data_IF_524308122205
#
_entry.id   IF_524308122205
#
_cell.length_a   1.000
_cell.length_b   1.000
_cell.length_c   1.000
_cell.angle_alpha   90.00
_cell.angle_beta   90.00
_cell.angle_gamma   90.00
#
_symmetry.space_group_name_H-M   'P 1'
#
loop_
_entity.id
_entity.type
_entity.pdbx_description
1 polymer ?
#
# COMPACT_ATOMS: atom_id res chain seq x y z
N UNK A 1 23.42 -1.53 43.18
CA UNK A 1 22.01 -1.64 43.02
C UNK A 1 21.00 -2.78 42.59
N UNK A 2 19.93 -3.70 42.89
CA UNK A 2 19.48 -4.10 42.10
C UNK A 2 18.33 -2.73 41.46
N UNK A 3 18.41 -3.14 39.62
CA UNK A 3 17.76 -2.36 39.12
C UNK A 3 16.63 -2.76 39.68
N UNK A 4 15.45 -1.79 39.64
CA UNK A 4 14.19 -2.04 40.25
C UNK A 4 13.59 -2.50 38.68
N UNK A 5 12.56 -3.61 38.54
CA UNK A 5 11.70 -3.66 37.28
C UNK A 5 10.94 -2.98 36.92
N UNK A 6 11.13 -1.76 36.49
CA UNK A 6 9.95 -0.47 35.87
C UNK A 6 9.98 -0.25 34.59
N UNK A 7 9.17 0.58 33.70
CA UNK A 7 8.54 0.38 32.67
C UNK A 7 10.33 1.43 31.89
N UNK A 8 10.68 2.57 32.74
CA UNK A 8 11.58 3.04 32.12
C UNK A 8 13.24 2.13 31.83
N UNK A 9 13.02 0.56 32.83
CA UNK A 9 14.44 0.22 32.94
C UNK A 9 14.25 -0.59 31.37
N UNK A 10 12.91 -1.10 31.00
CA UNK A 10 12.23 -1.75 29.80
C UNK A 10 12.88 -0.88 28.64
N UNK A 11 12.62 -0.05 28.77
CA UNK A 11 12.78 1.17 27.80
C UNK A 11 14.38 1.08 27.35
N UNK A 12 14.84 1.29 28.14
CA UNK A 12 16.11 1.69 28.71
C UNK A 12 17.21 0.22 27.62
N UNK A 13 16.61 -0.85 28.27
CA UNK A 13 17.10 -2.19 27.45
C UNK A 13 16.62 -2.38 25.95
N UNK A 14 15.42 -1.87 25.49
CA UNK A 14 14.88 -1.94 24.26
C UNK A 14 15.51 -0.95 22.95
N UNK A 15 16.18 0.61 24.02
CA UNK A 15 16.95 1.30 23.34
C UNK A 15 18.28 0.70 22.70
N UNK A 16 18.37 -0.30 22.76
CA UNK A 16 19.57 -0.60 21.85
C UNK A 16 18.87 -1.21 20.06
N UNK A 17 17.97 -1.78 20.40
CA UNK A 17 17.20 -2.84 19.24
C UNK A 17 16.49 -2.24 18.52
N UNK A 18 17.01 -2.20 17.03
CA UNK A 18 17.11 -1.11 16.06
C UNK A 18 15.89 -1.74 15.10
N UNK A 19 15.15 -0.40 13.97
CA UNK A 19 14.53 -0.67 13.53
C UNK A 19 15.54 -1.21 11.88
N UNK A 20 15.13 -2.52 10.99
CA UNK A 20 16.33 -3.07 10.37
C UNK A 20 16.53 -2.12 9.15
N UNK A 21 15.06 -1.51 8.52
CA UNK A 21 15.40 -0.87 8.01
C UNK A 21 15.58 0.71 8.09
N UNK A 22 14.98 1.37 9.00
CA UNK A 22 15.52 2.67 9.17
C UNK A 22 16.79 2.64 10.20
N UNK A 23 17.13 2.12 10.24
CA UNK A 23 18.53 1.76 11.39
C UNK A 23 18.33 2.98 12.66
N UNK A 24 17.14 2.80 13.06
CA UNK A 24 16.80 3.61 14.57
C UNK A 24 16.49 3.06 15.06
N UNK A 25 16.34 3.59 16.45
CA UNK A 25 16.31 2.75 17.56
C UNK A 25 15.03 2.66 17.55
N UNK A 26 14.01 1.53 17.85
CA UNK A 26 12.48 1.34 17.99
C UNK A 26 11.53 2.62 19.08
N UNK A 27 12.60 2.74 20.32
CA UNK A 27 12.25 3.54 21.52
C UNK A 27 12.36 5.14 20.46
N UNK A 28 13.58 5.75 19.89
CA UNK A 28 13.58 6.96 19.66
C UNK A 28 12.31 6.92 18.61
N UNK A 29 11.71 5.59 17.21
CA UNK A 29 11.14 6.00 16.44
C UNK A 29 9.12 6.02 17.09
N UNK A 30 9.50 6.24 18.53
CA UNK A 30 8.47 6.06 19.10
C UNK A 30 7.31 4.67 18.89
N UNK A 31 8.07 3.37 18.76
CA UNK A 31 7.57 2.61 18.06
C UNK A 31 7.13 1.55 19.65
N UNK A 32 7.56 1.57 20.71
CA UNK A 32 7.19 1.00 21.65
C UNK A 32 6.33 2.05 22.69
N UNK A 33 5.05 1.29 23.10
CA UNK A 33 3.81 2.05 23.71
C UNK A 33 3.12 1.21 24.89
N UNK A 34 2.38 1.45 25.85
CA UNK A 34 1.81 0.74 26.37
C UNK A 34 2.78 -0.03 27.45
N UNK A 35 3.64 -0.01 28.08
CA UNK A 35 4.60 -0.50 28.81
C UNK A 35 4.16 -0.69 30.21
N UNK A 36 4.19 -1.73 30.97
CA UNK A 36 3.04 -2.08 32.01
C UNK A 36 4.35 -3.65 32.81
N UNK A 37 4.57 -3.48 33.97
CA UNK A 37 5.83 -4.41 34.06
C UNK A 37 4.39 -5.13 36.04
N UNK A 38 4.24 -6.26 36.12
CA UNK A 38 3.48 -6.99 36.56
C UNK A 38 4.15 -7.68 37.70
N UNK A 39 5.05 -7.92 38.76
CA UNK A 39 5.15 -9.13 39.49
C UNK A 39 6.14 -9.92 38.76
N UNK A 40 7.23 -9.34 37.70
CA UNK A 40 7.92 -9.64 37.03
C UNK A 40 7.53 -10.39 35.77
N UNK A 41 5.86 -10.20 35.02
CA UNK A 41 5.56 -9.94 33.61
C UNK A 41 5.77 -8.54 33.14
N UNK A 42 6.73 -8.87 31.83
CA UNK A 42 6.58 -7.27 31.32
C UNK A 42 5.65 -7.61 30.02
N UNK A 43 4.94 -6.50 29.53
CA UNK A 43 4.10 -6.21 28.58
C UNK A 43 3.74 -4.98 27.75
N UNK A 44 4.05 -5.25 26.92
CA UNK A 44 4.16 -3.21 25.91
C UNK A 44 3.69 -3.99 24.34
N UNK A 45 3.52 -2.81 23.77
CA UNK A 45 2.96 -2.74 22.17
C UNK A 45 3.97 -2.34 21.37
N UNK A 46 4.01 -2.76 20.89
CA UNK A 46 5.47 -2.49 19.36
C UNK A 46 4.12 -2.07 18.71
N UNK A 47 4.48 -0.90 17.73
CA UNK A 47 3.94 -0.24 16.77
C UNK A 47 4.76 -0.01 15.78
N UNK A 48 4.38 -1.17 14.53
CA UNK A 48 4.88 -0.70 13.12
C UNK A 48 5.01 0.03 12.48
N UNK A 49 5.67 0.77 11.51
CA UNK A 49 4.76 1.47 10.61
C UNK A 49 4.37 1.44 9.37
N UNK A 50 4.14 -0.46 9.68
CA UNK A 50 3.35 -0.92 8.27
C UNK A 50 3.20 -2.58 8.79
N UNK A 51 1.78 -3.09 8.89
CA UNK A 51 1.28 -3.84 9.15
C UNK A 51 2.10 -4.83 8.22
N UNK A 52 2.91 -4.62 7.08
CA UNK A 52 3.07 -5.65 5.73
C UNK A 52 4.18 -6.02 6.22
N UNK A 53 5.36 -5.55 7.41
CA UNK A 53 6.69 -5.44 7.77
C UNK A 53 7.42 -7.03 7.90
N UNK A 54 7.76 -7.51 6.98
CA UNK A 54 8.11 -8.61 6.62
C UNK A 54 9.35 -9.44 7.97
N UNK A 55 9.74 -8.25 8.53
CA UNK A 55 10.66 -8.73 9.77
C UNK A 55 9.93 -8.19 11.01
N UNK A 56 8.79 -8.51 10.75
CA UNK A 56 7.92 -8.41 12.24
C UNK A 56 8.02 -9.05 13.46
N UNK A 57 8.77 -10.47 12.93
CA UNK A 57 9.04 -11.55 13.86
C UNK A 57 10.36 -11.39 14.60
N UNK A 58 11.16 -11.51 13.36
CA UNK A 58 12.68 -10.56 13.97
C UNK A 58 12.47 -9.97 15.01
N UNK A 59 11.88 -8.74 15.07
CA UNK A 59 11.86 -7.60 15.70
C UNK A 59 11.54 -7.89 17.04
N UNK A 60 10.36 -8.60 16.97
CA UNK A 60 9.68 -9.26 18.17
C UNK A 60 10.33 -9.94 18.79
N UNK A 61 11.32 -11.37 18.15
CA UNK A 61 11.76 -12.12 19.08
C UNK A 61 13.29 -11.12 19.69
N UNK A 62 13.85 -10.11 19.18
CA UNK A 62 14.97 -9.09 20.00
C UNK A 62 14.53 -8.53 20.48
N UNK A 63 13.27 -8.06 20.59
CA UNK A 63 12.76 -7.05 21.84
C UNK A 63 12.28 -8.10 22.84
N UNK A 64 12.44 -9.69 22.53
CA UNK A 64 11.78 -10.04 23.82
C UNK A 64 13.44 -10.95 24.47
N UNK A 65 14.32 -11.05 23.50
CA UNK A 65 15.54 -11.30 24.10
C UNK A 65 16.31 -10.54 24.47
N UNK A 66 16.03 -8.72 24.60
CA UNK A 66 16.53 -8.03 25.25
C UNK A 66 15.73 -7.85 26.61
N UNK A 67 14.76 -7.93 26.42
CA UNK A 67 13.58 -7.87 27.68
C UNK A 67 13.85 -8.86 28.96
N UNK A 68 14.19 -10.40 28.13
CA UNK A 68 14.89 -11.23 29.27
C UNK A 68 15.66 -10.73 29.93
N UNK A 69 16.93 -9.89 29.21
CA UNK A 69 18.11 -9.75 30.02
C UNK A 69 18.41 -8.94 31.38
N UNK A 70 16.95 -8.47 31.38
CA UNK A 70 16.41 -7.86 33.32
C UNK A 70 16.26 -8.90 34.32
N UNK A 71 17.24 -8.99 35.63
CA UNK A 71 16.60 -9.45 36.50
C UNK A 71 15.08 -9.49 36.67
N UNK A 72 14.45 -10.77 37.63
CA UNK A 72 13.59 -10.52 37.38
C UNK A 72 12.39 -10.71 36.85
N UNK A 73 12.43 -10.75 35.23
CA UNK A 73 11.78 -11.24 34.62
C UNK A 73 11.69 -12.28 34.46
N UNK A 74 9.70 -13.34 34.16
CA UNK A 74 9.50 -14.59 34.22
C UNK A 74 9.17 -14.96 32.76
N UNK A 75 7.99 -13.49 32.18
CA UNK A 75 7.62 -13.19 31.09
C UNK A 75 7.27 -12.09 30.32
N UNK A 76 7.67 -12.54 29.11
CA UNK A 76 7.61 -10.98 27.97
C UNK A 76 5.86 -11.16 27.24
N UNK A 77 5.18 -10.39 27.10
CA UNK A 77 3.97 -10.20 26.22
C UNK A 77 4.62 -8.92 25.38
N UNK A 78 4.44 -9.68 23.99
CA UNK A 78 4.31 -8.39 22.76
C UNK A 78 3.19 -8.38 22.03
N UNK A 79 2.87 -7.28 22.69
CA UNK A 79 1.25 -6.94 21.54
C UNK A 79 1.53 -6.21 20.45
N UNK A 80 2.12 -6.36 18.92
CA UNK A 80 1.95 -6.08 17.71
C UNK A 80 0.74 -5.29 17.16
N UNK A 81 0.43 -4.11 16.45
CA UNK A 81 0.01 -3.03 15.91
C UNK A 81 1.20 -2.94 14.83
N UNK A 82 -0.12 -1.83 13.97
CA UNK A 82 0.65 -1.10 12.84
C UNK A 82 -0.02 0.14 12.85
N UNK A 83 0.40 0.93 12.78
CA UNK A 83 0.68 2.35 12.39
C UNK A 83 1.11 3.18 11.00
N UNK A 84 0.48 2.62 9.37
CA UNK A 84 0.71 3.25 8.69
C UNK A 84 1.01 4.87 8.09
N UNK A 85 1.98 5.51 8.39
CA UNK A 85 1.67 6.97 8.25
C UNK A 85 0.86 7.32 6.94
N UNK A 86 0.18 8.64 7.30
CA UNK A 86 -0.73 8.77 6.12
C UNK A 86 0.21 9.98 5.31
N UNK A 87 0.12 10.17 4.39
CA UNK A 87 0.85 11.04 3.16
C UNK A 87 0.34 12.49 3.60
N UNK A 88 1.15 13.72 3.71
CA UNK A 88 0.03 14.79 3.43
C UNK A 88 -0.36 14.72 2.59
N UNK A 89 -1.58 15.62 2.40
CA UNK A 89 -2.11 15.66 0.85
C UNK A 89 -1.16 16.99 0.47
N UNK A 90 -0.73 17.12 -0.64
CA UNK A 90 -0.30 18.08 -1.92
C UNK A 90 -1.21 18.70 -2.40
N UNK A 91 -1.13 20.48 -2.06
CA UNK A 91 -1.77 21.81 -2.44
C UNK A 91 -3.05 21.50 -3.37
N UNK A 92 -2.39 20.59 -4.26
CA UNK A 92 -2.89 20.94 -5.75
C UNK A 92 -3.93 19.09 -6.25
N UNK A 93 -3.55 18.21 -5.13
CA UNK A 93 -4.53 16.98 -5.38
C UNK A 93 -4.96 16.54 -4.10
N UNK A 94 -6.20 16.13 -4.50
CA UNK A 94 -7.50 15.49 -3.54
C UNK A 94 -6.96 14.38 -3.46
N UNK A 95 -6.82 14.05 -1.84
CA UNK A 95 -6.69 12.35 -1.24
C UNK A 95 -7.67 11.84 -1.66
N UNK A 96 -7.90 10.61 -1.29
CA UNK A 96 -9.23 9.55 -1.73
C UNK A 96 -9.52 9.49 0.18
N UNK A 97 -10.58 9.31 0.48
CA UNK A 97 -11.26 9.01 1.94
C UNK A 97 -11.13 8.09 2.34
N UNK A 98 -10.62 7.62 3.34
CA UNK A 98 -10.14 6.33 4.07
C UNK A 98 -9.09 5.71 3.37
N UNK A 99 -8.00 5.95 2.51
CA UNK A 99 -6.64 5.42 1.70
C UNK A 99 -5.77 6.22 2.27
N UNK A 100 -4.75 5.94 2.86
CA UNK A 100 -3.24 6.25 3.52
C UNK A 100 -2.46 6.68 2.69
N UNK A 101 -1.99 5.57 1.52
CA UNK A 101 -0.71 5.53 1.00
C UNK A 101 -2.01 5.06 -0.37
N UNK A 102 -1.35 5.89 -1.37
CA UNK A 102 -1.22 5.64 -3.17
C UNK A 102 -0.26 5.09 -4.07
N UNK A 103 -0.16 3.84 -4.49
CA UNK A 103 0.97 3.47 -4.93
C UNK A 103 1.00 3.29 -6.57
N UNK A 104 1.91 3.42 -7.13
CA UNK A 104 1.44 3.83 -8.78
C UNK A 104 2.50 2.54 -8.78
N UNK A 105 2.12 1.65 -10.27
CA UNK A 105 2.65 0.88 -10.76
C UNK A 105 2.32 0.78 -12.10
N UNK A 106 3.81 1.19 -12.73
CA UNK A 106 4.16 1.98 -14.09
C UNK A 106 4.84 0.81 -15.03
N UNK A 107 4.74 1.04 -16.18
CA UNK A 107 5.82 1.11 -17.02
C UNK A 107 6.23 2.10 -18.39
N UNK A 108 6.88 1.75 -19.26
CA UNK A 108 7.45 2.50 -20.44
C UNK A 108 6.68 1.85 -21.19
N UNK A 109 5.98 0.46 -21.73
CA UNK A 109 5.62 -0.47 -22.42
C UNK A 109 4.66 -1.50 -21.75
N UNK A 110 3.65 -1.95 -23.36
CA UNK A 110 2.86 -3.03 -22.93
C UNK A 110 3.39 -4.04 -23.02
N UNK A 111 3.24 -5.44 -22.15
CA UNK A 111 3.43 -6.61 -21.82
C UNK A 111 4.98 -7.01 -21.05
N UNK A 112 5.23 -6.28 -20.28
CA UNK A 112 6.53 -5.94 -19.62
C UNK A 112 5.94 -6.92 -17.87
N UNK A 113 4.79 -7.22 -17.84
CA UNK A 113 4.77 -7.80 -16.83
C UNK A 113 3.91 -6.75 -15.84
N UNK A 114 3.57 -5.33 -15.71
CA UNK A 114 3.15 -4.44 -14.87
C UNK A 114 2.13 -5.06 -14.33
N UNK A 115 0.76 -5.72 -14.89
CA UNK A 115 -0.32 -6.08 -14.28
C UNK A 115 0.04 -6.77 -13.10
N UNK A 116 0.89 -8.27 -13.57
CA UNK A 116 1.74 -9.17 -13.05
C UNK A 116 1.93 -9.10 -11.30
N UNK A 117 3.30 -7.49 -11.16
CA UNK A 117 3.31 -7.10 -10.33
C UNK A 117 2.78 -6.52 -9.50
N UNK A 118 1.79 -5.69 -10.08
CA UNK A 118 0.79 -4.97 -9.64
C UNK A 118 -0.32 -5.82 -8.50
N UNK A 119 -0.96 -6.82 -9.09
CA UNK A 119 -1.59 -7.72 -8.38
C UNK A 119 -0.66 -8.73 -7.83
N UNK A 120 0.18 -8.98 -7.75
CA UNK A 120 0.99 -9.32 -6.49
C UNK A 120 1.79 -8.86 -5.61
N UNK A 121 1.96 -7.59 -5.95
CA UNK A 121 2.30 -6.64 -4.43
C UNK A 121 0.90 -6.59 -3.92
N UNK A 122 -0.18 -6.10 -4.32
CA UNK A 122 -1.45 -5.60 -3.64
C UNK A 122 -1.72 -7.46 -2.59
N UNK A 123 -1.70 -8.23 -3.05
CA UNK A 123 -2.06 -9.85 -2.83
C UNK A 123 -0.97 -9.61 -1.46
N UNK A 124 0.18 -9.69 -2.08
CA UNK A 124 1.26 -9.88 -0.68
C UNK A 124 1.04 -8.95 0.16
N UNK A 125 1.38 -7.65 0.04
CA UNK A 125 0.56 -6.76 1.02
C UNK A 125 -0.93 -7.31 1.85
N UNK A 126 -1.67 -7.60 1.28
CA UNK A 126 -3.03 -8.09 2.58
C UNK A 126 -2.53 -8.97 3.10
N UNK A 127 -1.90 -10.13 2.36
CA UNK A 127 -1.64 -11.71 3.06
C UNK A 127 -0.64 -11.10 4.29
N UNK A 128 -0.03 -9.98 4.32
CA UNK A 128 0.59 -9.42 5.40
C UNK A 128 0.05 -8.83 6.13
N UNK A 129 -1.29 -8.73 6.18
CA UNK A 129 -1.93 -8.17 7.07
C UNK A 129 -2.61 -6.37 6.84
N UNK A 130 -2.44 -5.65 5.76
CA UNK A 130 -2.73 -4.79 5.05
C UNK A 130 -3.86 -4.31 4.14
N UNK A 131 -4.87 -3.84 4.58
CA UNK A 131 -6.43 -2.91 3.98
C UNK A 131 -5.68 -2.61 2.53
N UNK A 132 -6.17 -3.48 1.69
CA UNK A 132 -5.50 -2.88 0.41
C UNK A 132 -6.51 -3.35 -1.08
N UNK A 133 -6.46 -2.21 -0.99
CA UNK A 133 -6.97 -1.98 -2.99
C UNK A 133 -6.21 -2.29 -3.72
N UNK A 134 -6.80 -1.97 -4.84
CA UNK A 134 -6.78 -2.23 -6.86
C UNK A 134 -7.18 -1.77 -7.31
N UNK A 135 -6.77 -0.36 -8.20
CA UNK A 135 -7.06 0.04 -9.59
C UNK A 135 -6.46 -0.52 -10.59
N UNK A 136 -7.32 -0.88 -11.21
CA UNK A 136 -6.86 -1.17 -12.90
C UNK A 136 -7.17 -0.28 -13.76
N UNK A 137 -6.23 0.37 -14.56
CA UNK A 137 -6.53 1.45 -15.48
C UNK A 137 -6.18 0.76 -16.48
N UNK A 138 -5.62 0.07 -17.13
CA UNK A 138 -5.38 -0.33 -18.47
C UNK A 138 -6.12 -1.08 -19.06
N UNK A 139 -6.93 0.29 -19.76
CA UNK A 139 -8.14 0.19 -20.40
C UNK A 139 -7.68 -1.10 -22.10
N UNK A 140 -6.77 -0.90 -22.36
CA UNK A 140 -5.94 -1.47 -23.53
C UNK A 140 -6.00 -3.16 -23.59
N UNK A 141 -5.52 -3.56 -22.05
CA UNK A 141 -5.84 -5.37 -21.71
C UNK A 141 -5.75 -5.39 -20.15
N UNK A 142 -7.37 -5.30 -19.67
CA UNK A 142 -7.63 -5.25 -18.42
C UNK A 142 -7.23 -7.04 -17.65
N UNK A 143 -6.52 -7.27 -17.50
CA UNK A 143 -5.77 -8.36 -17.01
C UNK A 143 -6.46 -8.76 -15.74
N UNK A 144 -6.43 -7.68 -15.11
CA UNK A 144 -6.22 -7.78 -12.96
C UNK A 144 -7.70 -8.50 -13.00
N UNK A 145 -9.11 -8.12 -13.28
CA UNK A 145 -9.79 -9.16 -13.59
C UNK A 145 -9.27 -10.86 -13.10
N UNK A 146 -9.04 -11.20 -14.14
CA UNK A 146 -8.68 -12.30 -14.46
C UNK A 146 -7.46 -12.95 -13.49
N UNK A 147 -6.54 -12.18 -13.43
CA UNK A 147 -5.32 -12.57 -12.39
C UNK A 147 -5.60 -12.57 -10.77
N UNK A 148 -7.18 -11.93 -10.81
CA UNK A 148 -7.45 -11.64 -9.19
C UNK A 148 -9.07 -13.16 -9.16
N UNK A 149 -8.80 -14.02 -10.46
CA UNK A 149 -10.24 -14.77 -10.30
C UNK A 149 -11.50 -14.20 -10.18
N UNK A 150 -11.59 -12.94 -10.59
CA UNK A 150 -12.78 -12.14 -10.44
C UNK A 150 -13.41 -11.92 -12.08
N UNK A 151 -13.21 -12.54 -13.47
CA UNK A 151 -13.51 -12.50 -14.48
C UNK A 151 -15.02 -12.21 -14.53
N UNK A 152 -16.15 -13.27 -13.59
CA UNK A 152 -17.38 -13.13 -13.54
C UNK A 152 -18.04 -12.35 -12.93
N UNK A 153 -17.16 -11.08 -12.06
CA UNK A 153 -17.70 -10.02 -10.96
C UNK A 153 -18.40 -9.15 -12.24
N UNK A 154 -19.49 -9.17 -11.88
CA UNK A 154 -20.34 -7.94 -11.62
C UNK A 154 -20.45 -6.54 -10.54
N UNK A 155 -19.49 -5.75 -11.26
CA UNK A 155 -18.81 -4.61 -10.36
C UNK A 155 -20.85 -3.78 -10.72
N UNK A 156 -21.47 -3.85 -10.20
CA UNK A 156 -22.70 -2.61 -10.23
C UNK A 156 -22.34 -1.23 -9.88
N UNK A 157 -22.73 -0.15 -10.70
CA UNK A 157 -22.44 1.06 -10.26
C UNK A 157 -24.07 0.92 -9.42
N UNK A 158 -24.14 1.43 -8.27
CA UNK A 158 -25.80 1.29 -7.51
C UNK A 158 -25.67 3.29 -7.50
N UNK A 159 -27.29 3.24 -7.24
CA UNK A 159 -27.44 4.64 -7.00
C UNK A 159 -27.36 4.66 -5.17
N UNK A 160 -26.37 5.50 -4.64
CA UNK A 160 -26.44 5.78 -3.24
C UNK A 160 -26.68 7.18 -3.16
N UNK A 161 -26.83 7.45 -1.82
CA UNK A 161 -27.80 8.90 -1.22
C UNK A 161 -27.17 10.02 -1.50
N UNK A 162 -25.91 10.08 -2.09
CA UNK A 162 -24.69 10.87 -2.87
C UNK A 162 -24.80 10.99 -4.10
N UNK A 163 -25.36 10.38 -4.70
CA UNK A 163 -24.94 9.89 -6.34
C UNK A 163 -24.49 8.28 -6.69
N UNK A 164 -24.29 7.97 -7.79
CA UNK A 164 -23.70 6.77 -8.47
C UNK A 164 -22.27 6.41 -7.77
N UNK A 165 -22.74 5.25 -7.06
CA UNK A 165 -21.35 4.51 -6.28
C UNK A 165 -20.89 3.02 -6.51
N UNK A 166 -19.61 2.85 -6.61
CA UNK A 166 -19.03 1.90 -7.63
C UNK A 166 -18.79 0.48 -6.19
N UNK A 167 -19.69 0.04 -6.39
CA UNK A 167 -18.90 -1.15 -5.13
C UNK A 167 -17.51 -2.57 -5.58
N UNK A 168 -16.77 -2.21 -4.95
CA UNK A 168 -15.25 -3.04 -5.12
C UNK A 168 -15.09 -4.53 -5.25
N UNK A 169 -15.54 -5.42 -6.13
CA UNK A 169 -14.91 -6.36 -6.31
C UNK A 169 -13.93 -7.15 -5.20
N UNK A 170 -13.93 -7.85 -4.70
CA UNK A 170 -13.41 -8.26 -3.67
C UNK A 170 -12.91 -9.54 -3.61
N UNK A 171 -11.54 -10.32 -3.31
CA UNK A 171 -10.77 -11.51 -3.88
C UNK A 171 -9.18 -11.25 -3.35
N UNK A 172 -9.04 -12.33 -2.45
CA UNK A 172 -7.21 -12.71 -1.88
C UNK A 172 -7.43 -11.79 -0.71
N UNK A 173 -7.88 -10.98 -0.45
CA UNK A 173 -8.06 -9.81 0.36
C UNK A 173 -7.63 -8.37 -0.35
N UNK A 174 -7.92 -8.38 -1.58
CA UNK A 174 -7.52 -7.22 -1.98
C UNK A 174 -9.23 -6.48 -2.73
N UNK A 175 -9.41 -5.36 -2.52
CA UNK A 175 -10.67 -5.00 -3.22
C UNK A 175 -9.99 -4.40 -4.45
N UNK A 176 -10.79 -5.16 -5.64
CA UNK A 176 -10.78 -4.64 -7.40
C UNK A 176 -11.99 -3.40 -7.62
N UNK A 177 -11.39 -2.16 -8.20
CA UNK A 177 -11.85 -1.62 -9.40
C UNK A 177 -11.01 -1.39 -10.94
N UNK A 178 -11.85 -1.94 -11.91
CA UNK A 178 -11.08 -2.59 -13.30
C UNK A 178 -12.20 -1.78 -14.12
N UNK A 179 -11.33 -1.52 -15.26
CA UNK A 179 -11.80 -1.12 -16.61
C UNK A 179 -12.28 -2.46 -17.26
N UNK A 180 -11.93 -3.31 -17.05
CA UNK A 180 -12.67 -4.87 -17.52
C UNK A 180 -13.76 -5.02 -17.13
N UNK A 181 -14.49 -4.71 -16.13
CA UNK A 181 -16.00 -4.69 -15.38
C UNK A 181 -16.73 -3.95 -16.61
N UNK A 182 -16.23 -2.87 -17.34
CA UNK A 182 -17.25 -1.85 -17.75
C UNK A 182 -17.17 -2.02 -19.29
N UNK A 183 -16.02 -2.88 -19.66
CA UNK A 183 -15.63 -3.21 -21.24
C UNK A 183 -16.70 -5.01 -21.50
N UNK A 184 -17.28 -4.99 -22.19
CA UNK A 184 -17.71 -6.35 -23.03
C UNK A 184 -16.83 -6.77 -23.81
N UNK A 185 -16.24 -7.90 -23.17
CA UNK A 185 -14.99 -8.81 -24.10
C UNK A 185 -15.03 -8.65 -25.85
N UNK A 186 -16.45 -8.70 -26.42
CA UNK A 186 -16.41 -8.72 -27.62
C UNK A 186 -16.61 -7.38 -28.22
N UNK A 187 -16.19 -6.42 -27.77
CA UNK A 187 -16.68 -5.15 -28.38
C UNK A 187 -15.42 -4.14 -28.57
N UNK A 188 -14.83 -3.53 -29.64
CA UNK A 188 -13.89 -2.70 -29.52
C UNK A 188 -14.16 -1.82 -28.46
N UNK A 189 -13.00 -1.13 -27.41
CA UNK A 189 -13.39 0.04 -26.93
C UNK A 189 -12.76 1.08 -27.60
N UNK A 190 -14.06 1.98 -27.57
CA UNK A 190 -13.69 3.47 -27.98
C UNK A 190 -14.06 4.86 -27.85
N UNK A 191 -13.07 4.38 -26.23
CA UNK A 191 -13.16 5.49 -25.77
C UNK A 191 -12.42 7.02 -25.72
N UNK A 192 -13.02 8.17 -25.33
CA UNK A 192 -12.19 9.24 -25.88
C UNK A 192 -11.69 10.09 -24.26
N UNK A 193 -10.47 10.50 -24.51
CA UNK A 193 -9.96 11.49 -23.24
C UNK A 193 -10.85 11.56 -22.09
N UNK A 194 -11.95 12.36 -21.91
CA UNK A 194 -12.65 13.26 -21.37
C UNK A 194 -13.70 12.21 -20.46
N UNK A 195 -13.69 10.99 -21.46
CA UNK A 195 -14.71 9.62 -21.03
C UNK A 195 -13.93 8.61 -20.03
N UNK A 196 -12.69 8.70 -20.33
CA UNK A 196 -11.57 7.80 -19.63
C UNK A 196 -11.27 8.86 -18.16
N UNK A 197 -10.99 9.98 -18.14
CA UNK A 197 -10.75 11.14 -16.97
C UNK A 197 -11.86 11.06 -16.49
N UNK A 198 -13.28 10.93 -16.56
CA UNK A 198 -14.40 10.79 -15.91
C UNK A 198 -14.21 9.45 -15.06
N UNK A 199 -14.05 8.06 -15.56
CA UNK A 199 -13.78 6.82 -15.03
C UNK A 199 -13.02 6.95 -14.04
N UNK A 200 -11.95 7.60 -14.56
CA UNK A 200 -10.89 7.23 -13.81
C UNK A 200 -11.13 7.99 -12.51
N UNK A 201 -11.72 9.14 -12.08
CA UNK A 201 -12.16 9.99 -11.16
C UNK A 201 -13.31 9.45 -11.00
N UNK A 202 -14.28 8.56 -11.53
CA UNK A 202 -14.82 7.69 -10.91
C UNK A 202 -14.64 6.57 -9.82
N UNK A 203 -13.29 5.51 -10.15
CA UNK A 203 -12.75 4.60 -9.63
C UNK A 203 -12.00 5.32 -8.34
N UNK A 204 -11.72 6.49 -7.96
CA UNK A 204 -10.88 7.33 -7.26
C UNK A 204 -11.68 7.68 -6.14
N UNK A 205 -13.13 8.00 -6.54
CA UNK A 205 -14.00 9.34 -5.49
C UNK A 205 -15.37 8.43 -5.30
N UNK A 206 -15.66 7.56 -5.99
CA UNK A 206 -17.06 7.23 -6.08
C UNK A 206 -17.14 5.80 -5.78
N UNK A 207 -15.89 4.85 -6.15
CA UNK A 207 -15.74 3.98 -5.28
C UNK A 207 -15.83 3.69 -3.85
N UNK A 208 -16.07 2.74 -3.13
CA UNK A 208 -16.62 2.00 -1.84
C UNK A 208 -15.22 1.40 -1.58
N UNK A 209 -14.02 2.48 -0.97
CA UNK A 209 -12.62 2.19 -0.74
C UNK A 209 -12.97 1.06 1.11
N UNK A 210 -13.68 1.76 1.51
CA UNK A 210 -13.42 1.74 3.19
C UNK A 210 -12.09 2.54 3.51
N UNK A 211 -11.63 1.75 4.32
CA UNK A 211 -10.20 2.16 5.08
C UNK A 211 -9.26 1.70 4.36
N UNK A 212 -8.28 1.68 4.05
CA UNK A 212 -7.28 1.14 3.30
C UNK A 212 -5.78 1.97 3.53
N UNK A 213 -4.87 1.08 3.94
CA UNK A 213 -3.38 1.15 4.30
C UNK A 213 -2.45 1.87 3.23
N UNK A 214 -2.73 0.61 1.53
CA UNK A 214 -2.73 1.13 0.50
C UNK A 214 -3.55 0.41 -0.59
N UNK A 215 -3.73 1.72 -1.42
CA UNK A 215 -4.00 1.72 -3.04
C UNK A 215 -3.04 1.40 -4.01
N UNK A 216 -3.04 0.24 -4.55
CA UNK A 216 -2.30 -0.20 -5.76
C UNK A 216 -3.49 0.14 -6.85
N UNK A 217 -1.86 1.33 -7.62
CA UNK A 217 -2.98 1.66 -9.29
C UNK A 217 -1.57 1.09 -10.28
N UNK A 218 -2.66 0.25 -11.02
CA UNK A 218 -1.86 -0.92 -12.07
C UNK A 218 -2.38 0.63 -13.41
N UNK A 219 -1.40 1.28 -13.65
CA UNK A 219 -1.45 2.52 -14.66
C UNK A 219 -1.12 2.19 -16.08
N UNK A 220 -1.96 2.60 -16.78
CA UNK A 220 -1.99 2.19 -18.32
C UNK A 220 -0.36 2.55 -18.85
N UNK A 221 -0.09 1.84 -19.70
CA UNK A 221 1.63 1.94 -20.18
C UNK A 221 1.86 3.35 -20.68
N UNK A 222 2.59 3.35 -20.72
CA UNK A 222 3.37 4.87 -21.26
C UNK A 222 3.51 6.18 -20.46
N UNK A 223 3.34 6.89 -21.15
CA UNK A 223 3.00 8.28 -20.81
C UNK A 223 1.87 9.40 -20.85
N UNK A 224 0.97 8.81 -21.85
CA UNK A 224 -0.03 9.22 -21.99
C UNK A 224 -1.35 10.11 -21.38
N UNK A 225 -2.06 10.11 -21.54
CA UNK A 225 -3.47 10.97 -20.23
C UNK A 225 -3.89 10.42 -19.62
N UNK A 226 -4.19 9.11 -19.88
CA UNK A 226 -4.92 8.74 -18.85
C UNK A 226 -3.94 8.24 -16.86
N UNK A 227 -2.62 8.32 -17.81
CA UNK A 227 -1.76 7.89 -16.70
C UNK A 227 -1.10 9.75 -15.94
N UNK A 228 -1.52 10.62 -16.76
CA UNK A 228 -1.47 12.26 -16.42
C UNK A 228 -2.19 12.69 -15.46
N UNK A 229 -3.44 12.20 -15.86
CA UNK A 229 -4.55 12.45 -15.10
C UNK A 229 -5.00 11.63 -13.66
N UNK A 230 -4.36 10.62 -13.83
CA UNK A 230 -4.23 9.37 -12.55
C UNK A 230 -2.97 10.06 -11.22
N UNK A 231 -2.31 10.71 -11.98
CA UNK A 231 -0.98 11.00 -11.38
C UNK A 231 -1.23 12.83 -10.79
N UNK A 232 -2.07 13.27 -11.33
CA UNK A 232 -2.27 14.34 -11.38
C UNK A 232 -3.61 14.72 -10.28
N UNK A 233 -4.39 13.44 -10.26
CA UNK A 233 -5.67 13.21 -9.24
C UNK A 233 -5.30 13.49 -7.95
N UNK A 234 -4.23 12.54 -7.89
CA UNK A 234 -4.30 12.23 -6.43
C UNK A 234 -2.84 12.35 -6.21
N UNK A 235 -2.35 12.67 -4.55
CA UNK A 235 -1.15 12.46 -3.94
C UNK A 235 -0.93 11.19 -4.19
N UNK A 236 0.49 10.68 -4.60
CA UNK A 236 1.23 9.50 -4.63
C UNK A 236 1.98 9.08 -4.00
N UNK A 237 1.99 8.23 -3.23
CA UNK A 237 3.07 7.83 -1.74
C UNK A 237 4.66 7.35 -2.69
N UNK A 238 4.37 6.75 -3.58
CA UNK A 238 5.44 6.74 -4.54
C UNK A 238 4.96 5.63 -6.14
N UNK A 239 5.94 5.86 -7.08
CA UNK A 239 5.86 4.67 -8.13
C UNK A 239 6.84 3.78 -8.52
N UNK A 240 6.48 2.57 -8.78
CA UNK A 240 7.20 1.25 -8.97
C UNK A 240 7.07 0.99 -10.44
N UNK A 241 8.50 1.39 -10.99
CA UNK A 241 8.47 1.01 -12.89
C UNK A 241 9.25 -0.42 -13.18
N UNK A 242 7.93 -1.14 -13.68
CA UNK A 242 8.23 -2.25 -14.03
C UNK A 242 8.99 -2.19 -15.51
N UNK A 243 9.73 -2.79 -15.80
CA UNK A 243 10.72 -2.97 -17.33
C UNK A 243 11.22 -4.34 -17.16
N UNK A 244 11.48 -5.05 -18.79
CA UNK A 244 12.26 -6.02 -19.01
C UNK A 244 14.31 -5.46 -19.51
N UNK A 245 14.56 -6.47 -19.46
CA UNK A 245 16.19 -6.07 -19.94
C UNK A 245 16.34 -5.40 -21.07
N UNK A 246 15.54 -5.65 -22.03
CA UNK A 246 15.34 -5.40 -23.35
C UNK A 246 15.75 -4.40 -23.29
N UNK A 247 16.83 -3.40 -24.36
CA UNK A 247 16.52 -2.27 -24.85
C UNK A 247 15.88 -0.67 -24.72
N UNK A 248 15.01 -1.27 -25.57
CA UNK A 248 13.46 -0.87 -26.01
C UNK A 248 13.03 -0.28 -24.72
N UNK A 249 12.72 -1.21 -23.71
CA UNK A 249 11.69 -1.30 -22.43
C UNK A 249 12.68 -0.40 -21.70
N UNK A 250 13.58 -0.32 -21.66
CA UNK A 250 14.76 0.62 -20.44
C UNK A 250 14.50 1.70 -20.95
N UNK A 251 14.82 1.82 -22.40
CA UNK A 251 14.38 3.48 -22.72
C UNK A 251 13.37 4.15 -22.43
N UNK A 252 11.95 3.16 -22.83
CA UNK A 252 10.52 3.37 -22.34
C UNK A 252 10.42 3.57 -21.00
N UNK A 253 11.20 2.84 -20.34
CA UNK A 253 11.15 2.85 -18.60
C UNK A 253 11.62 3.98 -17.90
N UNK A 254 12.90 4.75 -18.71
CA UNK A 254 13.62 5.93 -18.06
C UNK A 254 12.99 6.48 -18.35
N UNK A 255 11.60 7.45 -19.40
CA UNK A 255 11.07 8.14 -20.17
C UNK A 255 9.87 8.35 -18.62
N UNK A 256 9.61 6.76 -18.35
CA UNK A 256 8.53 6.94 -17.55
C UNK A 256 8.56 7.56 -16.14
N UNK A 257 10.12 7.34 -15.65
CA UNK A 257 10.89 7.27 -14.66
C UNK A 257 10.99 8.93 -14.18
N UNK A 258 11.46 9.40 -15.45
CA UNK A 258 11.40 11.12 -15.48
C UNK A 258 10.30 11.79 -15.66
N UNK A 259 9.47 11.48 -15.98
CA UNK A 259 7.70 12.02 -15.84
C UNK A 259 7.51 12.10 -14.62
N UNK A 260 7.56 11.05 -13.50
CA UNK A 260 7.08 10.89 -12.14
C UNK A 260 8.34 11.96 -11.11
N UNK A 261 9.45 11.85 -11.53
CA UNK A 261 10.13 12.81 -11.05
C UNK A 261 10.17 14.14 -11.32
N UNK A 262 9.75 14.73 -12.75
CA UNK A 262 9.26 16.07 -12.57
C UNK A 262 7.90 16.63 -12.25
N UNK A 263 6.73 15.63 -11.87
CA UNK A 263 5.86 15.94 -10.82
C UNK A 263 5.72 15.10 -9.15
N UNK A 264 7.41 15.70 -8.96
CA UNK A 264 7.48 15.09 -7.79
C UNK A 264 7.16 13.71 -6.84
N UNK A 265 6.94 13.23 -7.55
CA UNK A 265 6.55 11.37 -6.95
C UNK A 265 8.24 10.87 -6.91
N UNK A 266 8.10 10.06 -5.98
CA UNK A 266 9.35 9.35 -5.30
C UNK A 266 9.26 8.17 -6.80
N UNK A 267 10.05 7.81 -6.99
CA UNK A 267 10.40 6.12 -8.05
C UNK A 267 11.54 5.02 -7.13
#
# INVERSE_FOLDING_TARGET
MPQILNASAVLEVLRPVQDPELRKSLVELNMIRNVNVEGGNVSFTLVLTTPACPLRQFIVEDCERAVKTLPTVQSVAVEVTAETPQQKNLPDRTGISGVKNILAVSSGKGGVGKSTIAVNVAVALAQAGAKVGLIDADIYGPNTPTMLGLTHAKVAVQQGEKGEVIEPAFNYGVKLVSMGFLIDPDQPVIWRGPMLNGIIRQFLYQAQWGDLDYLIVDMPPGTGDAQLTLTQAVPMAGAVIVTTPQTVSLLDARRGLKMFQQLGIKV
#
